data_IF_026726118463
#
_entry.id   IF_026726118463
#
_cell.length_a   1.000
_cell.length_b   1.000
_cell.length_c   1.000
_cell.angle_alpha   90.00
_cell.angle_beta   90.00
_cell.angle_gamma   90.00
#
_symmetry.space_group_name_H-M   'P 1'
#
loop_
_entity.id
_entity.type
_entity.pdbx_description
1 polymer ?
#
# COMPACT_ATOMS: atom_id res chain seq x y z
N UNK A 1 21.05 30.51 1.68
CA UNK A 1 20.22 31.35 0.67
C UNK A 1 21.40 31.87 -0.24
N UNK A 2 21.61 31.32 -1.64
CA UNK A 2 22.44 31.70 -2.43
C UNK A 2 21.50 31.59 -3.88
N UNK A 3 21.48 32.69 -4.35
CA UNK A 3 21.27 32.69 -6.11
C UNK A 3 22.51 32.50 -6.38
N UNK A 4 22.55 31.60 -7.77
CA UNK A 4 23.29 31.70 -8.83
C UNK A 4 22.58 31.83 -9.96
N UNK A 5 23.06 32.62 -11.02
CA UNK A 5 22.53 33.38 -12.07
C UNK A 5 23.21 32.76 -13.56
N UNK A 6 23.65 31.81 -13.88
CA UNK A 6 24.33 31.34 -15.28
C UNK A 6 23.29 32.51 -16.21
N UNK A 7 24.43 33.39 -17.36
CA UNK A 7 23.88 33.75 -18.33
C UNK A 7 24.33 32.81 -19.50
N UNK A 8 23.51 32.25 -20.13
CA UNK A 8 24.47 32.13 -21.75
C UNK A 8 23.32 32.48 -22.77
N UNK A 9 24.12 32.82 -23.46
CA UNK A 9 24.22 33.58 -24.82
C UNK A 9 24.28 32.84 -25.82
N UNK A 10 22.45 32.58 -26.25
CA UNK A 10 22.40 31.63 -27.69
C UNK A 10 21.50 32.61 -28.31
N UNK A 11 22.00 32.50 -29.57
CA UNK A 11 20.89 33.78 -30.42
C UNK A 11 20.23 32.50 -31.04
N UNK A 12 19.11 33.15 -30.89
CA UNK A 12 17.69 32.25 -31.72
C UNK A 12 17.70 30.81 -31.20
N UNK A 13 17.17 31.17 -29.60
CA UNK A 13 16.50 29.67 -28.72
C UNK A 13 15.23 29.98 -28.20
N UNK A 14 14.14 29.74 -28.89
CA UNK A 14 12.40 29.60 -27.95
C UNK A 14 13.00 28.80 -26.69
N UNK A 15 12.78 29.36 -26.13
CA UNK A 15 12.33 28.58 -24.30
C UNK A 15 11.23 28.40 -23.99
N UNK A 16 11.32 26.74 -24.21
CA UNK A 16 9.81 25.89 -24.04
C UNK A 16 10.40 25.45 -22.42
N UNK A 17 8.96 26.27 -21.48
CA UNK A 17 9.11 25.84 -20.40
C UNK A 17 8.31 24.50 -19.82
N UNK A 18 8.69 23.86 -19.78
CA UNK A 18 7.39 21.73 -19.76
C UNK A 18 7.26 22.18 -18.24
N UNK A 19 6.15 22.07 -18.03
CA UNK A 19 5.86 21.67 -16.63
C UNK A 19 5.58 20.15 -16.17
N UNK A 20 6.73 19.61 -15.61
CA UNK A 20 6.35 17.49 -15.30
C UNK A 20 5.88 18.03 -14.10
N UNK A 21 4.68 17.15 -13.90
CA UNK A 21 4.03 16.71 -12.73
C UNK A 21 4.34 15.08 -12.51
N UNK A 22 5.25 15.04 -11.09
CA UNK A 22 5.36 13.63 -11.20
C UNK A 22 4.52 13.09 -9.40
N UNK A 23 3.49 12.01 -9.89
CA UNK A 23 2.82 10.75 -8.99
C UNK A 23 3.62 10.13 -8.37
N UNK A 24 3.82 9.95 -7.33
CA UNK A 24 3.98 8.42 -6.56
C UNK A 24 3.04 8.14 -6.18
N UNK A 25 2.69 6.76 -6.73
CA UNK A 25 1.86 5.82 -6.84
C UNK A 25 2.31 5.06 -5.46
N UNK A 26 1.26 4.64 -4.36
CA UNK A 26 1.52 3.42 -4.00
C UNK A 26 2.07 2.51 -4.19
N UNK A 27 3.02 1.94 -3.65
CA UNK A 27 2.86 0.26 -4.57
C UNK A 27 3.40 -0.75 -3.25
N UNK A 28 3.60 -2.21 -3.83
CA UNK A 28 4.12 -2.71 -2.91
C UNK A 28 4.86 -4.19 -3.89
N UNK A 29 5.47 -5.06 -2.87
CA UNK A 29 6.29 -6.17 -3.54
C UNK A 29 5.81 -7.10 -2.36
N UNK A 30 6.22 -8.38 -3.34
CA UNK A 30 5.75 -9.84 -2.23
C UNK A 30 6.80 -9.69 -1.26
N UNK A 31 6.76 -9.97 -0.41
CA UNK A 31 7.92 -10.38 0.87
C UNK A 31 7.86 -11.66 1.02
N UNK A 32 6.54 -12.31 1.38
CA UNK A 32 6.63 -13.42 1.57
C UNK A 32 4.92 -14.00 1.14
N UNK A 33 5.01 -15.47 0.75
CA UNK A 33 3.85 -16.14 0.71
C UNK A 33 4.27 -17.61 1.61
N UNK A 34 3.73 -17.43 3.08
CA UNK A 34 3.64 -18.86 3.51
C UNK A 34 2.40 -19.01 4.16
N UNK A 35 1.48 -20.25 3.17
CA UNK A 35 0.27 -19.93 3.53
C UNK A 35 -0.07 -20.98 4.61
N UNK A 36 -1.19 -20.05 5.71
CA UNK A 36 -2.30 -19.01 4.95
C UNK A 36 -1.83 -17.67 5.31
N UNK A 37 -0.66 -17.37 5.35
CA UNK A 37 -0.50 -16.05 5.45
C UNK A 37 0.60 -15.53 4.26
N UNK A 38 0.55 -14.62 4.38
CA UNK A 38 0.71 -13.47 3.02
C UNK A 38 1.39 -12.09 3.63
N UNK A 39 3.12 -12.00 3.58
CA UNK A 39 3.50 -10.26 3.68
C UNK A 39 3.66 -9.75 2.73
N UNK A 40 2.86 -8.41 2.42
CA UNK A 40 3.60 -7.69 1.12
C UNK A 40 3.98 -6.44 1.95
N UNK A 41 5.36 -6.09 1.06
CA UNK A 41 5.56 -4.90 1.55
C UNK A 41 5.36 -3.81 0.62
N UNK A 42 4.90 -2.61 1.00
CA UNK A 42 4.32 -1.29 0.32
C UNK A 42 5.60 0.07 1.00
N UNK A 43 5.09 1.11 -0.25
CA UNK A 43 5.62 2.44 0.33
C UNK A 43 5.16 2.74 1.76
N UNK A 44 5.87 3.49 2.13
CA UNK A 44 5.39 4.11 3.24
C UNK A 44 4.41 4.73 3.93
N UNK A 45 3.37 3.86 4.48
CA UNK A 45 1.91 4.22 5.07
C UNK A 45 0.90 3.92 3.94
N UNK A 46 1.15 2.92 3.06
CA UNK A 46 0.30 2.27 2.02
C UNK A 46 0.11 1.09 2.47
N UNK A 47 -1.35 0.97 2.34
CA UNK A 47 -2.15 -0.09 3.14
C UNK A 47 -3.78 -0.68 2.53
N UNK A 48 -3.05 -1.41 1.25
CA UNK A 48 -4.34 -1.55 -0.16
C UNK A 48 -5.24 -2.57 1.18
N UNK A 49 -6.83 -2.21 0.90
CA UNK A 49 -8.06 -3.25 1.86
C UNK A 49 -7.88 -4.92 0.77
N UNK A 50 -7.14 -4.51 -0.19
CA UNK A 50 -7.48 -5.83 -1.46
C UNK A 50 -5.72 -5.50 -2.21
N UNK A 51 -4.89 -6.34 -1.86
CA UNK A 51 -3.57 -6.86 -2.88
C UNK A 51 -3.73 -6.96 -3.68
N UNK A 52 -4.53 -7.51 -4.19
CA UNK A 52 -5.27 -7.68 -5.45
C UNK A 52 -4.88 -6.81 -6.52
N UNK A 53 -5.63 -5.58 -6.23
CA UNK A 53 -5.34 -4.06 -7.29
C UNK A 53 -3.98 -3.25 -7.11
N UNK A 54 -3.20 -4.12 -6.58
CA UNK A 54 -1.47 -3.48 -6.23
C UNK A 54 -0.50 -4.22 -6.98
N UNK A 55 -0.82 -5.66 -6.76
CA UNK A 55 -0.29 -6.43 -7.49
C UNK A 55 -0.80 -7.44 -8.76
N UNK A 56 -0.12 -7.91 -9.50
CA UNK A 56 -0.49 -8.76 -10.90
C UNK A 56 -0.90 -9.94 -10.35
N UNK A 57 -1.74 -10.58 -10.89
CA UNK A 57 -2.68 -12.10 -10.95
C UNK A 57 -1.32 -12.80 -11.04
N UNK A 58 -1.05 -13.36 -10.14
CA UNK A 58 0.18 -14.66 -10.23
C UNK A 58 0.93 -14.54 -8.71
N UNK A 59 1.48 -13.22 -8.56
CA UNK A 59 2.08 -13.30 -6.99
C UNK A 59 1.41 -13.28 -5.77
N UNK A 60 0.13 -13.63 -5.84
CA UNK A 60 -1.23 -13.80 -4.86
C UNK A 60 -1.52 -15.31 -5.25
N UNK A 61 -1.96 -15.84 -3.85
CA UNK A 61 -3.30 -17.05 -4.30
C UNK A 61 -4.60 -16.18 -4.89
N UNK A 62 -4.96 -17.54 -5.19
CA UNK A 62 -6.09 -16.56 -6.28
C UNK A 62 -7.68 -16.61 -5.20
N UNK A 63 -7.31 -16.99 -3.86
CA UNK A 63 -8.08 -17.05 -2.95
C UNK A 63 -8.70 -15.75 -2.21
N UNK A 64 -9.60 -14.92 -1.76
CA UNK A 64 -9.61 -14.07 -0.98
C UNK A 64 -8.54 -13.78 -0.11
N UNK A 65 -8.05 -12.63 0.10
CA UNK A 65 -7.07 -12.24 1.45
C UNK A 65 -7.79 -11.63 2.10
N UNK A 66 -7.93 -11.47 3.70
CA UNK A 66 -8.35 -11.02 4.52
C UNK A 66 -7.56 -10.06 5.41
N UNK A 67 -7.42 -9.03 5.40
CA UNK A 67 -6.60 -7.83 6.20
C UNK A 67 -6.44 -8.34 7.51
N UNK A 68 -5.12 -8.85 8.11
CA UNK A 68 -5.15 -8.87 9.19
C UNK A 68 -4.24 -7.56 9.66
N UNK A 69 -3.49 -6.82 9.33
CA UNK A 69 -2.64 -5.52 10.00
C UNK A 69 -1.18 -5.06 9.00
N UNK A 70 -0.97 -3.78 9.53
CA UNK A 70 0.49 -3.16 8.97
C UNK A 70 1.22 -3.04 10.49
N UNK A 71 2.02 -3.28 9.79
CA UNK A 71 3.45 -2.71 10.91
C UNK A 71 4.32 -1.77 9.83
N UNK A 72 5.90 -0.94 10.81
CA UNK A 72 6.58 -0.20 10.24
C UNK A 72 7.47 -1.50 9.60
N UNK A 73 8.53 -1.12 8.15
CA UNK A 73 9.34 -2.13 7.88
C UNK A 73 10.34 -1.65 8.77
N UNK A 74 11.68 -2.32 8.87
CA UNK A 74 12.94 -1.95 9.25
C UNK A 74 13.75 -1.34 8.22
N UNK A 75 13.76 -1.31 6.94
CA UNK A 75 14.10 -0.79 5.90
C UNK A 75 13.46 0.35 5.36
N UNK A 76 12.40 0.71 6.33
CA UNK A 76 11.64 1.88 5.40
C UNK A 76 10.41 1.38 4.63
N UNK A 77 9.04 1.95 4.62
CA UNK A 77 7.72 1.10 3.80
C UNK A 77 6.95 0.72 5.28
N UNK A 78 5.67 -0.05 4.61
CA UNK A 78 4.57 -0.89 5.22
C UNK A 78 4.87 -2.03 5.09
N UNK A 79 5.05 -3.02 6.41
CA UNK A 79 4.24 -4.42 5.95
C UNK A 79 3.24 -5.19 6.48
N UNK A 80 2.41 -5.47 5.13
CA UNK A 80 0.70 -5.85 5.13
C UNK A 80 1.45 -7.32 4.73
N UNK A 81 0.18 -7.71 6.26
CA UNK A 81 -0.17 -9.28 6.69
C UNK A 81 -1.63 -9.32 6.21
N UNK A 82 -1.32 -10.14 5.49
CA UNK A 82 -2.91 -10.66 5.10
C UNK A 82 -3.23 -12.19 5.06
N UNK A 83 -4.05 -12.96 5.17
CA UNK A 83 -4.47 -13.97 5.62
C UNK A 83 -5.68 -14.83 4.62
N UNK A 84 -5.63 -15.99 3.82
CA UNK A 84 -6.33 -16.31 3.28
C UNK A 84 -7.39 -17.21 3.76
N UNK A 85 -8.46 -16.38 3.47
CA UNK A 85 -10.07 -16.94 3.75
C UNK A 85 -9.91 -18.80 3.30
N UNK A 86 -10.15 -18.80 4.16
CA UNK A 86 -10.73 -20.42 4.32
C UNK A 86 -12.05 -20.74 4.03
N UNK A 87 -13.27 -19.42 5.01
CA UNK A 87 -14.14 -20.22 4.97
C UNK A 87 -14.89 -18.57 4.47
N UNK A 88 -16.07 -18.41 4.01
CA UNK A 88 -16.58 -17.32 3.81
C UNK A 88 -17.28 -16.31 4.57
N UNK A 89 -17.58 -17.06 5.90
CA UNK A 89 -17.95 -16.47 7.33
C UNK A 89 -16.72 -15.68 7.91
N UNK A 90 -15.46 -15.65 7.47
CA UNK A 90 -14.00 -14.76 7.79
C UNK A 90 -13.75 -13.42 6.74
N UNK A 91 -14.61 -13.36 5.91
CA UNK A 91 -14.64 -12.05 5.01
C UNK A 91 -15.67 -10.94 5.71
N UNK A 92 -16.12 -11.25 6.67
CA UNK A 92 -17.24 -10.66 7.40
C UNK A 92 -16.12 -9.96 8.34
N UNK A 93 -15.41 -9.14 8.56
CA UNK A 93 -14.76 -7.91 9.57
C UNK A 93 -15.73 -8.46 10.64
N UNK A 94 -15.16 -8.26 12.19
CA UNK A 94 -15.75 -7.89 13.52
C UNK A 94 -16.17 -6.72 13.55
N UNK A 95 -17.36 -6.01 13.10
CA UNK A 95 -17.80 -4.52 13.33
C UNK A 95 -18.91 -5.12 14.33
N UNK A 96 -18.48 -5.63 15.52
CA UNK A 96 -19.40 -5.94 16.61
C UNK A 96 -17.91 -5.02 17.79
N UNK A 97 -17.96 -3.92 18.07
CA UNK A 97 -18.06 -3.47 19.05
C UNK A 97 -19.16 -4.32 20.29
N UNK A 98 -18.96 -4.69 21.32
CA UNK A 98 -19.44 -5.09 22.37
C UNK A 98 -19.75 -3.70 23.77
N UNK A 99 -20.33 -2.84 23.20
CA UNK A 99 -21.11 -1.58 24.24
C UNK A 99 -22.36 -1.68 23.96
N UNK A 100 -22.66 -3.14 24.92
CA UNK A 100 -24.23 -3.44 25.36
C UNK A 100 -24.04 -4.35 26.21
N UNK A 101 -24.41 -3.91 27.43
CA UNK A 101 -24.99 -4.44 29.20
C UNK A 101 -25.39 -5.70 28.58
N UNK A 102 -24.91 -6.90 29.45
CA UNK A 102 -25.97 -8.09 29.34
C UNK A 102 -26.05 -7.90 30.69
N UNK A 103 -27.70 -7.34 31.29
CA UNK A 103 -28.71 -7.56 32.36
C UNK A 103 -29.18 -9.32 32.72
N UNK A 104 -28.44 -9.79 33.43
CA UNK A 104 -28.93 -10.65 34.03
C UNK A 104 -30.18 -11.05 34.50
N UNK A 105 -30.96 -11.57 34.18
CA UNK A 105 -32.60 -11.91 35.18
C UNK A 105 -32.38 -13.41 35.55
#
# INVERSE_FOLDING_TARGET
>A
MGLFTLVTVAQGQTSVALNFTLRVGGACEVRSVELPVVILRCTRGFSPADPHTVLAAGALPTAPLVWMGATPAPDGGTLNEYRVATDIQQIQAPSASPEGWVEYY
#
